data_IF_660344118457
#
_entry.id   IF_660344118457
#
_cell.length_a   1.000
_cell.length_b   1.000
_cell.length_c   1.000
_cell.angle_alpha   90.00
_cell.angle_beta   90.00
_cell.angle_gamma   90.00
#
_symmetry.space_group_name_H-M   'P 1'
#
loop_
_entity.id
_entity.type
_entity.pdbx_description
1 polymer ?
#
# COMPACT_ATOMS: atom_id res chain seq x y z
N UNK A 1 -3.90 -9.35 -13.95
CA UNK A 1 -4.84 -8.53 -12.84
C UNK A 1 -3.35 -7.72 -11.96
N UNK A 2 -3.91 -6.67 -12.14
CA UNK A 2 -3.51 -5.20 -11.76
C UNK A 2 -2.46 -5.34 -10.54
N UNK A 3 -1.58 -4.93 -10.24
CA UNK A 3 -0.92 -5.13 -9.17
C UNK A 3 -0.69 -4.03 -8.50
N UNK A 4 -1.02 -3.63 -6.93
CA UNK A 4 -0.34 -2.37 -6.46
C UNK A 4 0.95 -2.61 -5.71
N UNK A 5 1.67 -1.21 -5.85
CA UNK A 5 3.13 -1.29 -5.29
C UNK A 5 2.68 -0.61 -3.71
N UNK A 6 3.06 -1.43 -2.80
CA UNK A 6 2.74 -0.91 -1.36
C UNK A 6 4.46 -0.59 -0.86
N UNK A 7 5.51 -0.59 -1.38
CA UNK A 7 6.71 -0.58 -0.85
C UNK A 7 6.74 0.88 0.12
N UNK A 8 6.35 1.59 -0.44
CA UNK A 8 6.72 3.01 0.07
C UNK A 8 5.48 3.00 1.29
N UNK A 9 4.18 2.46 1.73
CA UNK A 9 3.31 1.83 2.95
C UNK A 9 3.73 1.04 3.75
N UNK A 10 4.32 0.03 3.30
CA UNK A 10 5.64 -0.77 4.28
C UNK A 10 6.39 0.10 5.10
N UNK A 11 7.43 1.17 4.16
CA UNK A 11 8.27 1.63 4.84
C UNK A 11 7.38 2.60 6.01
N UNK A 12 6.50 3.45 5.78
CA UNK A 12 5.74 4.35 6.17
C UNK A 12 5.36 3.47 7.74
N UNK A 13 4.62 2.66 7.41
CA UNK A 13 4.54 1.43 8.59
C UNK A 13 4.99 1.19 9.74
N UNK A 14 6.38 0.85 9.46
CA UNK A 14 7.83 0.62 9.85
C UNK A 14 7.97 2.22 10.80
N UNK A 15 7.95 3.18 10.12
CA UNK A 15 8.67 4.34 10.66
C UNK A 15 7.77 5.13 11.70
N UNK A 16 6.35 4.69 11.70
CA UNK A 16 5.55 4.97 12.64
C UNK A 16 5.37 4.16 13.68
N UNK A 17 5.98 3.11 13.56
CA UNK A 17 6.26 1.82 14.64
C UNK A 17 5.64 0.83 14.65
N UNK A 18 4.72 1.00 13.84
CA UNK A 18 3.49 0.03 13.64
C UNK A 18 3.94 -1.37 12.83
N UNK A 19 3.63 -2.57 13.24
CA UNK A 19 3.37 -3.38 12.35
C UNK A 19 2.45 -3.84 11.85
N UNK A 20 1.72 -4.76 10.73
CA UNK A 20 0.93 -4.96 10.10
C UNK A 20 -0.34 -5.71 11.17
N UNK A 21 -0.04 -6.45 12.21
CA UNK A 21 -0.71 -6.45 13.09
C UNK A 21 -1.56 -5.49 13.88
N UNK A 22 -0.83 -4.48 14.45
CA UNK A 22 -0.78 -3.79 15.61
C UNK A 22 -1.39 -2.21 14.35
N UNK A 23 -1.25 -2.28 12.96
CA UNK A 23 -2.30 -1.35 12.13
C UNK A 23 -3.46 -1.55 11.77
N UNK A 24 -4.05 -3.22 11.83
CA UNK A 24 -4.59 -3.72 11.46
C UNK A 24 -5.43 -3.62 12.63
N UNK A 25 -5.24 -3.89 13.93
CA UNK A 25 -6.24 -3.46 14.89
C UNK A 25 -6.57 -1.51 14.89
N UNK A 26 -4.98 -1.35 14.91
CA UNK A 26 -5.20 0.91 14.95
C UNK A 26 -6.75 0.69 13.90
N UNK A 27 -6.47 0.71 12.66
CA UNK A 27 -7.57 0.57 11.55
C UNK A 27 -9.38 0.15 11.90
N UNK A 28 -9.20 -0.60 12.38
CA UNK A 28 -10.42 -1.84 13.16
C UNK A 28 -10.77 -2.75 12.06
N UNK A 29 -9.67 -3.49 11.20
CA UNK A 29 -9.81 -4.50 11.22
C UNK A 29 -9.01 -5.86 11.32
N UNK A 30 -9.53 -7.33 10.32
CA UNK A 30 -8.06 -8.01 10.84
C UNK A 30 -6.87 -7.95 10.29
N UNK A 31 -5.89 -8.67 11.18
CA UNK A 31 -4.53 -8.44 10.53
C UNK A 31 -4.69 -9.49 9.22
N UNK A 32 -5.62 -9.93 9.09
CA UNK A 32 -5.43 -11.66 8.14
C UNK A 32 -6.45 -10.53 6.73
N UNK A 33 -7.14 -9.73 7.27
CA UNK A 33 -7.97 -8.85 6.16
C UNK A 33 -6.42 -7.94 5.55
N UNK A 34 -6.20 -7.30 6.55
CA UNK A 34 -4.92 -5.98 6.09
C UNK A 34 -3.94 -7.48 5.39
N UNK A 35 -3.43 -8.28 5.66
CA UNK A 35 -2.26 -8.78 4.42
C UNK A 35 -3.03 -9.25 3.42
N UNK A 36 -4.13 -9.86 3.18
CA UNK A 36 -4.50 -9.71 1.91
C UNK A 36 -4.93 -8.91 1.43
N UNK A 37 -4.96 -7.51 1.55
CA UNK A 37 -5.37 -6.29 0.84
C UNK A 37 -4.04 -5.94 0.59
N UNK A 38 -2.74 -6.18 1.01
CA UNK A 38 -1.47 -5.63 0.71
C UNK A 38 -1.37 -6.99 -0.27
N UNK A 39 -1.57 -7.87 -0.42
CA UNK A 39 -0.79 -9.01 -1.49
C UNK A 39 -2.07 -8.66 -2.82
N UNK A 40 -2.78 -7.66 -2.73
CA UNK A 40 -3.70 -6.85 -4.22
C UNK A 40 -5.04 -7.07 -3.92
N UNK A 41 -5.90 -7.46 -2.46
CA UNK A 41 -7.19 -7.38 -2.48
C UNK A 41 -7.04 -5.63 -2.38
N UNK A 42 -8.50 -4.77 -2.49
CA UNK A 42 -8.28 -3.65 -2.90
C UNK A 42 -8.92 -3.24 -1.37
N UNK A 43 -7.81 -1.94 -1.50
CA UNK A 43 -8.81 -1.10 -0.13
C UNK A 43 -9.95 -0.44 -0.23
N UNK A 44 -10.53 -0.43 0.80
CA UNK A 44 -12.00 0.13 0.78
C UNK A 44 -11.63 2.18 1.33
N UNK A 45 -12.51 2.68 0.75
CA UNK A 45 -11.98 3.94 0.99
C UNK A 45 -12.07 4.42 2.40
N UNK A 46 -12.93 3.69 3.59
CA UNK A 46 -12.69 4.33 4.55
C UNK A 46 -11.51 3.60 5.18
N UNK A 47 -11.11 2.28 4.73
CA UNK A 47 -9.45 1.43 5.30
C UNK A 47 -8.45 2.71 4.55
N UNK A 48 -8.70 3.41 3.52
CA UNK A 48 -7.20 3.86 3.50
C UNK A 48 -7.44 5.30 4.10
N UNK A 49 -8.52 6.06 4.34
CA UNK A 49 -8.30 6.92 5.57
C UNK A 49 -8.27 6.99 6.51
N UNK A 50 -8.39 5.93 7.03
CA UNK A 50 -7.63 5.20 8.70
C UNK A 50 -6.42 4.98 8.40
N UNK A 51 -5.88 4.71 7.53
CA UNK A 51 -4.54 4.64 7.69
C UNK A 51 -3.63 5.26 7.34
N UNK A 52 -4.18 6.28 6.67
CA UNK A 52 -3.84 7.76 6.14
C UNK A 52 -3.75 8.65 7.43
N UNK A 53 -4.87 8.47 8.02
CA UNK A 53 -4.80 9.02 9.41
C UNK A 53 -3.97 8.17 10.82
N UNK A 54 -3.65 7.63 10.49
CA UNK A 54 -2.89 6.49 11.68
C UNK A 54 -1.67 6.78 11.19
N UNK A 55 -1.07 6.83 10.00
CA UNK A 55 0.11 7.04 9.69
C UNK A 55 0.39 8.29 9.30
N UNK A 56 0.06 9.40 9.42
CA UNK A 56 -0.26 10.61 9.33
C UNK A 56 0.59 11.03 8.18
N UNK A 57 -0.09 10.38 7.04
CA UNK A 57 -0.30 10.61 5.28
C UNK A 57 -1.03 12.05 4.96
N UNK A 58 -0.27 12.81 4.55
CA UNK A 58 -1.08 14.17 3.75
C UNK A 58 -1.97 13.27 2.47
N UNK A 59 -3.08 14.18 2.79
CA UNK A 59 -3.78 13.64 1.40
C UNK A 59 -3.50 14.02 0.38
N UNK A 60 -2.70 14.54 -0.39
CA UNK A 60 -1.85 15.22 -1.49
C UNK A 60 -0.53 13.64 -1.91
N UNK A 61 -0.45 13.18 -0.68
CA UNK A 61 0.68 11.96 -0.91
C UNK A 61 -0.39 10.44 -0.96
N UNK A 62 -1.68 10.12 -0.77
CA UNK A 62 -2.69 8.81 -0.61
C UNK A 62 -2.09 8.23 -1.87
N UNK A 63 -2.30 9.07 -3.14
CA UNK A 63 -1.43 8.44 -4.53
C UNK A 63 -0.75 7.60 -4.92
N UNK A 64 0.46 7.84 -4.21
CA UNK A 64 1.58 7.51 -4.18
C UNK A 64 2.08 6.30 -3.08
N UNK A 65 0.82 6.03 -2.60
CA UNK A 65 1.04 4.85 -1.02
C UNK A 65 -0.05 4.06 -1.44
N UNK A 66 -0.92 4.20 -2.35
CA UNK A 66 -2.16 3.20 -2.36
C UNK A 66 -2.02 3.06 -3.80
N UNK A 67 -2.14 3.95 -4.85
CA UNK A 67 -2.08 3.69 -6.40
C UNK A 67 -1.19 3.54 -7.37
N UNK A 68 0.27 3.28 -6.60
CA UNK A 68 1.37 3.14 -7.26
C UNK A 68 1.18 1.46 -7.92
N UNK A 69 1.11 1.63 -9.27
CA UNK A 69 1.07 0.22 -9.70
C UNK A 69 2.45 -0.44 -10.34
N UNK A 70 2.27 -1.60 -9.74
CA UNK A 70 3.49 -2.35 -9.95
C UNK A 70 3.95 -2.28 -11.36
N UNK A 71 4.86 -1.77 -12.03
CA UNK A 71 4.88 -2.52 -13.28
C UNK A 71 5.99 -3.60 -13.98
N UNK A 72 5.51 -4.46 -14.23
CA UNK A 72 6.41 -5.83 -14.75
C UNK A 72 6.76 -4.79 -15.93
N UNK A 73 8.32 -4.89 -15.53
CA UNK A 73 9.06 -4.71 -17.06
C UNK A 73 9.35 -5.97 -18.04
N UNK A 74 8.33 -5.72 -19.08
CA UNK A 74 8.58 -6.64 -19.48
C UNK A 74 9.76 -5.91 -20.45
N UNK A 75 11.03 -6.45 -20.41
CA UNK A 75 12.53 -6.79 -21.16
C UNK A 75 12.20 -6.20 -22.10
N UNK A 76 11.84 -4.74 -22.67
CA UNK A 76 11.95 -4.60 -23.85
C UNK A 76 14.11 -4.22 -23.72
N UNK A 77 14.35 -5.00 -23.92
CA UNK A 77 15.83 -5.98 -24.76
C UNK A 77 15.64 -5.94 -26.50
N UNK A 78 16.74 -5.04 -27.17
CA UNK A 78 16.42 -4.89 -28.61
C UNK A 78 15.85 -3.79 -29.39
N UNK A 79 16.32 -3.07 -30.04
CA UNK A 79 17.59 -2.77 -30.59
C UNK A 79 17.98 -1.61 -31.63
N UNK A 80 19.00 -1.05 -31.44
CA UNK A 80 19.14 -0.26 -33.01
C UNK A 80 18.20 0.13 -34.13
N UNK A 81 18.90 2.06 -34.32
CA UNK A 81 18.93 2.27 -35.49
C UNK A 81 19.52 3.97 -35.03
#
# INVERSE_FOLDING_TARGET
MIKFDYERLYGRIKSKGYNQSSLAREIGISPSSLTNKLKGVPFRQDEILNICKSLDIKDNEVSAYFFTVKVQKAEHNKQSA
#
